data_IF_945352060085
#
_entry.id   IF_945352060085
#
_cell.length_a   1.000
_cell.length_b   1.000
_cell.length_c   1.000
_cell.angle_alpha   90.00
_cell.angle_beta   90.00
_cell.angle_gamma   90.00
#
_symmetry.space_group_name_H-M   'P 1'
#
loop_
_entity.id
_entity.type
_entity.pdbx_description
1 polymer ?
#
# COMPACT_ATOMS: atom_id res chain seq x y z
N UNK A 1 29.74 74.48 -37.06
CA UNK A 1 28.92 74.00 -36.28
C UNK A 1 28.46 72.41 -36.96
N UNK A 2 29.53 71.99 -37.04
CA UNK A 2 29.15 70.52 -37.53
C UNK A 2 29.55 69.29 -36.46
N UNK A 3 30.26 69.41 -35.69
CA UNK A 3 30.63 69.04 -34.29
C UNK A 3 29.62 68.59 -33.63
N UNK A 4 28.88 69.53 -32.92
CA UNK A 4 27.94 69.11 -31.98
C UNK A 4 26.79 68.70 -32.87
N UNK A 5 26.39 68.67 -33.70
CA UNK A 5 25.02 67.87 -34.36
C UNK A 5 25.68 65.77 -34.42
N UNK A 6 26.72 66.20 -35.06
CA UNK A 6 27.47 64.52 -34.61
C UNK A 6 27.56 63.73 -33.50
N UNK A 7 27.56 64.62 -32.67
CA UNK A 7 27.83 64.28 -30.76
C UNK A 7 26.17 63.92 -30.35
N UNK A 8 25.43 65.04 -30.74
CA UNK A 8 24.11 64.48 -30.52
C UNK A 8 23.63 63.38 -31.39
N UNK A 9 23.84 63.21 -32.63
CA UNK A 9 23.71 61.89 -33.03
C UNK A 9 24.03 60.59 -32.26
N UNK A 10 25.27 60.34 -32.17
CA UNK A 10 25.71 59.35 -31.06
C UNK A 10 25.29 59.47 -30.26
N UNK A 11 24.89 60.10 -29.48
CA UNK A 11 24.17 60.24 -27.51
C UNK A 11 22.87 59.79 -28.47
N UNK A 12 21.95 60.11 -29.23
CA UNK A 12 20.78 58.91 -29.09
C UNK A 12 21.28 58.06 -29.55
N UNK A 13 21.91 57.53 -30.57
CA UNK A 13 22.17 55.93 -30.69
C UNK A 13 22.56 55.63 -29.37
N UNK A 14 23.41 55.86 -28.65
CA UNK A 14 23.31 55.26 -27.17
C UNK A 14 22.06 54.87 -26.50
N UNK A 15 21.20 55.63 -26.71
CA UNK A 15 20.27 55.61 -25.42
C UNK A 15 19.22 54.78 -25.84
N UNK A 16 19.10 54.60 -27.55
CA UNK A 16 18.18 54.02 -28.52
C UNK A 16 18.78 52.19 -27.89
N UNK A 17 20.32 52.35 -28.08
CA UNK A 17 20.75 50.76 -27.79
C UNK A 17 20.44 50.58 -26.51
N UNK A 18 20.94 51.63 -25.32
CA UNK A 18 20.35 50.83 -23.87
C UNK A 18 18.76 50.83 -23.66
N UNK A 19 17.53 51.92 -24.74
CA UNK A 19 16.63 51.28 -24.10
C UNK A 19 16.01 50.13 -25.04
N UNK A 20 16.76 49.39 -26.16
CA UNK A 20 16.68 48.28 -26.90
C UNK A 20 17.15 46.91 -25.69
N UNK A 21 18.12 47.43 -24.96
CA UNK A 21 19.05 46.50 -24.18
C UNK A 21 18.09 46.18 -22.66
N UNK A 22 17.05 47.26 -22.09
CA UNK A 22 16.23 47.57 -21.62
C UNK A 22 15.31 46.66 -21.65
N UNK A 23 14.84 46.94 -22.56
CA UNK A 23 13.32 46.05 -23.26
C UNK A 23 13.83 44.40 -23.27
N UNK A 24 14.88 44.14 -24.11
CA UNK A 24 15.65 42.55 -24.06
C UNK A 24 15.36 41.96 -22.78
N UNK A 25 16.21 42.77 -21.51
CA UNK A 25 15.82 42.12 -20.08
C UNK A 25 14.36 42.01 -19.85
N UNK A 26 13.72 42.83 -20.21
CA UNK A 26 12.73 43.02 -19.57
C UNK A 26 11.55 41.48 -19.99
N UNK A 27 11.20 41.19 -21.97
CA UNK A 27 11.18 40.46 -22.25
C UNK A 27 11.36 39.05 -21.95
N UNK A 28 13.05 38.79 -21.24
CA UNK A 28 13.84 37.89 -20.64
C UNK A 28 12.96 37.64 -19.69
N UNK A 29 13.01 38.21 -18.55
CA UNK A 29 12.41 38.34 -17.52
C UNK A 29 10.33 37.60 -17.69
N UNK A 30 9.94 38.07 -18.39
CA UNK A 30 8.67 37.81 -18.19
C UNK A 30 8.43 36.49 -19.44
N UNK A 31 9.47 36.09 -19.65
CA UNK A 31 9.42 34.30 -19.90
C UNK A 31 10.07 33.32 -19.19
N UNK A 32 9.78 33.54 -17.87
CA UNK A 32 9.35 32.54 -16.75
C UNK A 32 8.12 33.19 -16.02
N UNK A 33 7.46 33.11 -17.13
CA UNK A 33 5.96 32.83 -16.73
C UNK A 33 5.80 31.53 -15.80
N UNK A 34 5.30 31.56 -14.48
CA UNK A 34 5.02 30.28 -13.45
C UNK A 34 4.59 29.38 -14.18
N UNK A 35 4.64 28.65 -15.10
CA UNK A 35 4.23 27.45 -15.69
C UNK A 35 3.79 26.80 -13.95
N UNK A 36 2.69 27.65 -13.30
CA UNK A 36 1.70 26.80 -12.01
C UNK A 36 1.91 25.61 -12.56
N UNK A 37 2.16 24.35 -11.78
CA UNK A 37 2.16 23.17 -12.17
C UNK A 37 0.15 23.01 -12.64
N UNK A 38 -0.35 22.55 -13.45
CA UNK A 38 -1.51 22.41 -13.68
C UNK A 38 -2.14 21.37 -12.21
N UNK A 39 -2.36 21.41 -11.24
CA UNK A 39 -2.73 20.39 -10.40
C UNK A 39 -2.51 19.11 -10.92
N UNK A 40 -1.91 18.21 -10.94
CA UNK A 40 -2.12 17.16 -11.71
C UNK A 40 -3.19 16.47 -11.22
N UNK A 41 -3.76 16.46 -12.22
CA UNK A 41 -5.40 15.85 -12.01
C UNK A 41 -4.87 14.41 -11.24
N UNK A 42 -5.44 14.07 -9.88
CA UNK A 42 -4.93 13.14 -9.47
C UNK A 42 -5.52 11.87 -9.36
N UNK A 43 -5.05 11.63 -10.41
CA UNK A 43 -5.02 10.39 -11.16
C UNK A 43 -5.53 9.24 -10.22
N UNK A 44 -6.72 9.11 -10.24
CA UNK A 44 -7.24 8.35 -9.26
C UNK A 44 -6.96 7.10 -9.30
N UNK A 45 -6.17 7.03 -9.33
CA UNK A 45 -4.95 5.01 -10.12
C UNK A 45 -4.95 4.40 -8.99
N UNK A 46 -5.09 4.42 -7.86
CA UNK A 46 -5.99 3.08 -7.22
C UNK A 46 -7.57 3.66 -7.12
N UNK A 47 -8.15 2.96 -7.60
CA UNK A 47 -9.91 2.67 -7.58
C UNK A 47 -9.98 1.92 -6.37
N UNK A 48 -9.32 2.13 -5.18
CA UNK A 48 -9.47 1.03 -4.16
C UNK A 48 -11.09 0.65 -3.35
N UNK A 49 -11.34 -0.89 -4.05
CA UNK A 49 -12.04 -1.39 -3.40
C UNK A 49 -11.04 -1.93 -2.35
N UNK A 50 -11.54 -1.49 -1.18
CA UNK A 50 -10.74 -1.63 0.18
C UNK A 50 -11.30 -2.93 0.83
N UNK A 51 -11.08 -3.83 1.33
CA UNK A 51 -11.48 -4.58 1.91
C UNK A 51 -12.16 -4.12 3.39
N UNK A 52 -13.40 -4.41 3.08
CA UNK A 52 -13.79 -4.20 4.49
C UNK A 52 -14.43 -5.55 5.18
N UNK A 53 -13.75 -6.30 4.84
CA UNK A 53 -14.42 -7.82 5.13
C UNK A 53 -12.91 -8.57 5.88
N UNK A 54 -13.23 -9.20 7.16
CA UNK A 54 -12.05 -9.62 7.72
C UNK A 54 -11.01 -11.15 6.96
N UNK A 55 -11.89 -11.21 5.50
CA UNK A 55 -11.57 -12.79 4.73
C UNK A 55 -11.71 -12.08 3.46
N UNK A 56 -10.75 -12.28 2.58
CA UNK A 56 -10.66 -11.16 0.79
C UNK A 56 -10.29 -12.44 0.41
N UNK A 57 -11.08 -12.75 -0.98
CA UNK A 57 -10.77 -13.68 -1.67
C UNK A 57 -9.93 -13.21 -2.48
N UNK A 58 -8.81 -14.09 -3.06
CA UNK A 58 -7.60 -13.30 -4.00
C UNK A 58 -8.36 -13.93 -5.06
N UNK A 59 -8.45 -13.31 -6.01
CA UNK A 59 -9.34 -13.37 -7.42
C UNK A 59 -8.85 -14.54 -8.28
N UNK A 60 -10.07 -15.05 -8.45
CA UNK A 60 -9.68 -16.32 -9.33
C UNK A 60 -8.77 -17.42 -8.86
N UNK A 61 -8.65 -17.40 -7.79
CA UNK A 61 -8.07 -18.87 -6.82
C UNK A 61 -9.00 -19.48 -5.82
N UNK A 62 -8.76 -20.13 -5.00
CA UNK A 62 -9.17 -20.81 -4.01
C UNK A 62 -8.51 -20.52 -2.53
N UNK A 63 -7.49 -19.10 -3.00
CA UNK A 63 -7.23 -18.77 -1.71
C UNK A 63 -8.05 -17.26 -0.89
N UNK A 64 -7.61 -17.87 0.58
CA UNK A 64 -8.66 -16.34 1.19
C UNK A 64 -7.36 -15.36 1.83
N UNK A 65 -7.22 -14.05 1.92
CA UNK A 65 -6.01 -13.12 2.67
C UNK A 65 -7.04 -12.88 3.91
N UNK A 66 -6.25 -12.98 4.72
CA UNK A 66 -6.74 -12.26 6.09
C UNK A 66 -6.85 -10.74 6.37
N UNK A 67 -5.19 -10.91 6.89
CA UNK A 67 -4.62 -9.12 6.81
C UNK A 67 -2.88 -9.02 6.75
N UNK A 68 -3.18 -7.52 5.95
CA UNK A 68 -1.42 -7.50 5.98
C UNK A 68 -0.90 -6.21 6.99
N UNK A 69 -0.32 -6.31 7.57
CA UNK A 69 0.69 -5.75 8.41
C UNK A 69 2.37 -5.38 7.91
N UNK A 70 2.70 -4.52 8.73
CA UNK A 70 4.54 -4.02 8.44
C UNK A 70 4.89 -5.11 9.25
N UNK A 71 5.86 -5.62 8.87
CA UNK A 71 7.00 -6.89 9.38
C UNK A 71 8.15 -6.31 10.24
N UNK A 72 8.12 -6.16 11.10
CA UNK A 72 9.17 -6.12 11.99
C UNK A 72 10.50 -6.69 12.54
N UNK A 73 9.83 -7.92 12.56
CA UNK A 73 10.84 -8.79 13.02
C UNK A 73 11.51 -9.44 11.95
N UNK A 74 11.93 -9.09 10.80
CA UNK A 74 13.05 -9.51 9.43
C UNK A 74 12.91 -8.30 8.54
N UNK A 75 14.39 -7.84 8.79
CA UNK A 75 14.92 -6.59 7.82
C UNK A 75 14.59 -7.25 6.25
N UNK A 76 14.23 -6.54 5.56
CA UNK A 76 14.17 -6.78 4.04
C UNK A 76 13.06 -7.25 3.38
N UNK A 77 12.13 -7.46 4.45
CA UNK A 77 10.99 -7.64 4.01
C UNK A 77 9.37 -6.84 4.98
N UNK A 78 9.32 -6.01 4.78
CA UNK A 78 8.73 -4.69 4.73
C UNK A 78 7.11 -5.41 5.25
N UNK A 79 6.28 -6.09 4.28
CA UNK A 79 5.48 -6.50 4.57
C UNK A 79 4.67 -8.02 4.92
N UNK A 80 3.87 -8.37 5.47
CA UNK A 80 3.52 -9.94 5.69
C UNK A 80 2.32 -9.52 5.60
N UNK A 81 1.16 -10.55 4.91
CA UNK A 81 0.16 -10.74 4.60
C UNK A 81 0.04 -12.33 4.79
N UNK A 82 -0.80 -12.34 5.83
CA UNK A 82 -1.85 -13.80 6.23
C UNK A 82 -2.75 -14.06 5.44
N UNK A 83 -2.53 -15.05 4.68
CA UNK A 83 -3.61 -15.96 4.28
C UNK A 83 -4.10 -17.57 4.54
N UNK A 84 -4.94 -18.15 3.75
CA UNK A 84 -5.40 -19.73 4.25
C UNK A 84 -5.56 -20.03 2.72
N UNK A 85 -4.33 -20.67 2.43
CA UNK A 85 -3.74 -21.04 0.75
C UNK A 85 -4.46 -23.00 0.44
N UNK A 86 -5.02 -22.74 -0.47
CA UNK A 86 -4.79 -24.34 -0.63
C UNK A 86 -3.74 -24.93 -1.20
N UNK A 87 -3.67 -25.73 -1.11
CA UNK A 87 -1.82 -26.43 -1.11
C UNK A 87 -1.28 -26.69 -2.35
N UNK A 88 -2.46 -27.40 -2.95
CA UNK A 88 -2.33 -28.01 -4.59
C UNK A 88 -2.61 -26.92 -5.34
N UNK A 89 -2.73 -25.46 -4.75
CA UNK A 89 -2.82 -24.57 -5.98
C UNK A 89 -2.42 -23.81 -6.04
N UNK A 90 -1.04 -23.73 -5.02
CA UNK A 90 -0.23 -22.70 -4.58
C UNK A 90 0.82 -22.53 -5.98
N UNK A 91 0.36 -20.99 -6.67
CA UNK A 91 1.22 -20.64 -7.69
C UNK A 91 2.21 -18.98 -7.03
N UNK A 92 3.39 -18.95 -7.85
CA UNK A 92 4.03 -17.46 -7.82
C UNK A 92 3.07 -16.10 -7.39
N UNK A 93 2.95 -15.84 -6.69
CA UNK A 93 2.59 -14.13 -6.44
C UNK A 93 3.42 -13.20 -6.55
N UNK A 94 2.57 -11.73 -6.78
CA UNK A 94 3.73 -10.42 -7.12
C UNK A 94 2.42 -9.28 -5.98
N UNK A 95 3.59 -8.70 -5.57
CA UNK A 95 2.67 -7.55 -4.29
C UNK A 95 2.72 -6.20 -5.13
N UNK A 96 1.78 -5.45 -5.36
CA UNK A 96 0.98 -4.67 -5.75
C UNK A 96 0.49 -3.36 -5.05
N UNK A 97 1.47 -2.01 -4.59
CA UNK A 97 1.40 -1.29 -3.46
C UNK A 97 0.59 -0.22 -4.54
N UNK A 98 -0.66 0.43 -2.93
CA UNK A 98 -0.90 1.56 -3.84
C UNK A 98 -0.38 2.81 -2.35
N UNK A 99 -0.11 4.01 -3.17
CA UNK A 99 0.24 5.22 -2.49
C UNK A 99 -0.13 6.21 -2.98
N UNK A 100 -0.72 7.06 -2.24
CA UNK A 100 -1.21 8.57 -2.68
C UNK A 100 -1.95 8.60 -3.83
N UNK A 101 -2.41 7.44 -4.12
CA UNK A 101 -3.24 7.04 -5.20
C UNK A 101 -1.78 6.74 -6.60
N UNK A 102 -1.30 6.45 -6.38
CA UNK A 102 -0.18 6.17 -7.30
C UNK A 102 -0.02 4.20 -7.04
N UNK A 103 0.04 3.78 -7.99
CA UNK A 103 0.89 2.54 -8.09
C UNK A 103 2.47 2.12 -7.96
N UNK A 104 2.83 1.10 -7.15
CA UNK A 104 4.48 0.56 -7.16
C UNK A 104 4.16 -0.37 -8.22
N UNK A 105 5.55 -0.49 -9.15
CA UNK A 105 6.14 -1.80 -9.81
C UNK A 105 5.40 -2.95 -8.90
N UNK A 106 4.43 -4.28 -9.75
CA UNK A 106 4.35 -5.56 -8.98
C UNK A 106 5.80 -6.31 -8.77
N UNK A 107 6.15 -6.44 -7.70
CA UNK A 107 7.21 -7.18 -6.55
C UNK A 107 6.89 -8.77 -6.81
N UNK A 108 8.05 -9.48 -6.45
CA UNK A 108 7.55 -10.97 -6.46
C UNK A 108 7.86 -11.22 -4.96
N UNK A 109 6.79 -12.13 -4.43
CA UNK A 109 6.67 -12.79 -3.06
C UNK A 109 7.33 -14.08 -2.88
N UNK A 110 7.59 -13.60 -1.50
CA UNK A 110 8.17 -14.99 -0.75
C UNK A 110 7.25 -15.61 0.09
N UNK A 111 6.23 -16.27 -0.17
CA UNK A 111 5.17 -17.46 0.48
C UNK A 111 5.96 -18.70 1.31
N UNK A 112 5.66 -18.24 2.57
CA UNK A 112 5.74 -19.53 3.89
C UNK A 112 4.93 -20.05 4.09
N UNK A 113 4.92 -21.19 3.93
CA UNK A 113 3.52 -22.13 4.19
C UNK A 113 3.86 -22.96 5.69
N UNK A 114 3.12 -22.83 6.70
CA UNK A 114 2.57 -23.21 8.06
C UNK A 114 3.18 -25.01 7.74
N UNK A 115 4.13 -25.42 8.03
CA UNK A 115 4.60 -26.75 7.89
C UNK A 115 3.07 -28.10 8.74
N UNK A 116 2.59 -27.54 9.75
CA UNK A 116 1.60 -28.22 9.69
C UNK A 116 -0.57 -27.60 9.17
N UNK A 117 -0.87 -28.82 8.20
CA UNK A 117 -1.70 -28.53 7.81
C UNK A 117 -3.00 -29.89 8.84
N UNK A 118 -2.59 -30.57 9.04
CA UNK A 118 -3.22 -31.29 10.10
C UNK A 118 -4.21 -32.32 8.59
N UNK A 119 -3.83 -32.83 7.76
CA UNK A 119 -4.51 -33.33 6.68
C UNK A 119 -5.43 -32.25 6.18
N UNK A 120 -5.44 -31.01 6.50
CA UNK A 120 -6.92 -29.94 5.55
C UNK A 120 -6.22 -29.78 4.00
N UNK A 121 -7.09 -29.53 3.69
CA UNK A 121 -6.64 -29.01 1.72
C UNK A 121 -6.03 -27.99 2.01
N UNK A 122 -6.09 -27.15 2.71
CA UNK A 122 -6.13 -25.52 3.34
C UNK A 122 -5.33 -25.52 4.28
N UNK A 123 -4.44 -24.41 3.86
CA UNK A 123 -2.74 -24.28 4.89
C UNK A 123 -2.95 -22.58 5.31
N UNK A 124 -2.73 -22.54 6.70
CA UNK A 124 -2.26 -21.16 7.09
C UNK A 124 -0.52 -20.27 5.99
N UNK A 125 -0.63 -19.60 5.60
CA UNK A 125 0.58 -18.69 4.87
C UNK A 125 0.71 -17.74 5.07
N UNK A 126 2.47 -17.14 5.05
CA UNK A 126 2.82 -15.82 4.98
C UNK A 126 3.28 -15.62 4.08
N UNK A 127 2.75 -14.82 3.25
CA UNK A 127 3.36 -13.78 1.97
C UNK A 127 3.80 -12.62 2.39
N UNK A 128 5.27 -12.85 1.92
CA UNK A 128 6.09 -12.05 2.71
C UNK A 128 6.35 -11.21 1.25
N UNK A 129 6.35 -9.35 1.52
CA UNK A 129 6.43 -8.59 0.24
C UNK A 129 7.79 -7.67 0.87
N UNK A 130 8.66 -7.28 -0.05
CA UNK A 130 9.33 -5.86 -0.13
C UNK A 130 8.97 -4.98 -0.60
N UNK A 131 8.71 -3.90 0.12
CA UNK A 131 8.54 -2.73 -0.72
C UNK A 131 9.27 -1.83 -1.51
N UNK A 132 9.40 -1.19 -2.45
CA UNK A 132 10.15 -0.66 -3.59
C UNK A 132 11.10 0.55 -2.84
N UNK A 133 12.07 0.49 -2.99
CA UNK A 133 13.24 2.17 -2.29
C UNK A 133 12.35 3.39 -2.71
N UNK A 134 11.84 4.30 -1.74
CA UNK A 134 11.43 5.38 -1.80
C UNK A 134 9.86 5.22 -1.91
N UNK A 135 9.26 4.32 -2.14
CA UNK A 135 7.62 4.04 -1.95
C UNK A 135 7.20 3.74 -0.37
N UNK A 136 6.20 4.27 0.21
CA UNK A 136 5.27 4.55 1.53
C UNK A 136 4.18 3.71 1.47
N UNK A 137 3.74 2.54 1.57
CA UNK A 137 2.83 1.65 0.93
C UNK A 137 2.07 1.95 1.93
N UNK A 138 0.44 2.35 1.57
CA UNK A 138 -0.65 2.38 2.37
C UNK A 138 -1.36 0.78 2.43
N UNK A 139 -1.71 0.37 0.96
CA UNK A 139 -2.61 -0.42 0.99
C UNK A 139 -1.31 -1.49 -0.03
N UNK A 140 -2.28 -2.89 -0.18
CA UNK A 140 -1.07 -3.79 -0.81
C UNK A 140 -2.41 -4.93 -1.44
N UNK A 141 -2.28 -5.42 -2.35
CA UNK A 141 -2.85 -6.05 -3.62
C UNK A 141 -2.04 -7.34 -3.86
N UNK A 142 -2.13 -8.72 -4.15
CA UNK A 142 -1.63 -9.97 -4.94
C UNK A 142 -2.05 -10.31 -5.80
N UNK A 143 -1.44 -10.13 -7.02
CA UNK A 143 -1.10 -10.39 -8.20
C UNK A 143 -0.77 -12.08 -8.82
N UNK A 144 -1.30 -12.41 -9.74
CA UNK A 144 -1.15 -14.02 -9.89
C UNK A 144 -0.02 -13.44 -11.65
N UNK A 145 0.24 -12.60 -12.02
CA UNK A 145 0.99 -12.25 -12.99
C UNK A 145 1.13 -10.44 -12.95
N UNK A 146 2.67 -10.29 -13.18
CA UNK A 146 3.01 -9.17 -12.98
C UNK A 146 2.84 -7.81 -13.96
N UNK A 147 1.81 -8.17 -15.49
CA UNK A 147 1.56 -7.45 -16.26
C UNK A 147 0.59 -7.21 -16.59
N UNK A 148 -0.48 -7.98 -15.58
CA UNK A 148 -2.08 -8.03 -15.86
C UNK A 148 -2.52 -6.84 -14.61
N UNK A 149 -2.34 -5.83 -14.89
CA UNK A 149 -2.54 -4.72 -14.27
C UNK A 149 -4.21 -4.31 -14.74
N UNK A 150 -5.25 -4.87 -14.45
CA UNK A 150 -6.75 -4.41 -14.65
C UNK A 150 -7.11 -3.68 -13.17
N UNK A 151 -6.75 -2.73 -12.70
CA UNK A 151 -6.84 -1.55 -11.48
C UNK A 151 -8.75 -1.86 -11.16
N UNK A 152 -9.35 -1.99 -11.59
CA UNK A 152 -10.86 -2.18 -11.37
C UNK A 152 -10.97 -2.88 -10.35
N UNK A 153 -10.64 -4.08 -10.71
CA UNK A 153 -11.09 -5.34 -10.19
C UNK A 153 -10.74 -6.13 -8.74
N UNK A 154 -8.86 -5.35 -8.40
CA UNK A 154 -8.17 -6.10 -7.44
C UNK A 154 -8.81 -5.33 -6.04
N UNK A 155 -8.90 -6.14 -5.06
CA UNK A 155 -9.37 -5.80 -3.72
C UNK A 155 -8.11 -5.84 -3.38
N UNK A 156 -7.78 -4.53 -2.09
CA UNK A 156 -7.01 -4.15 -1.53
C UNK A 156 -6.81 -4.52 0.28
N UNK A 157 -5.54 -4.92 0.35
CA UNK A 157 -5.67 -4.85 1.89
C UNK A 157 -5.08 -3.19 2.81
N UNK A 158 -5.84 -3.07 3.56
CA UNK A 158 -5.05 -1.78 4.01
C UNK A 158 -3.46 -2.34 4.69
N UNK A 159 -2.98 -1.88 4.71
CA UNK A 159 -1.36 -2.33 6.09
C UNK A 159 -1.62 -1.52 7.07
N UNK A 160 -1.65 -2.89 8.38
CA UNK A 160 -1.43 -2.60 9.87
C UNK A 160 -0.62 -2.35 10.33
N UNK A 161 -0.77 -1.71 11.51
CA UNK A 161 0.93 -1.63 12.19
C UNK A 161 1.81 -0.51 11.48
N UNK A 162 1.34 0.03 11.27
CA UNK A 162 2.45 1.26 10.57
C UNK A 162 2.74 2.19 11.61
N UNK A 163 3.93 2.52 12.27
CA UNK A 163 4.70 2.88 12.69
C UNK A 163 4.09 4.68 12.67
N UNK A 164 2.73 5.23 12.63
CA UNK A 164 2.29 6.66 12.59
C UNK A 164 2.83 7.41 13.72
N UNK A 165 4.23 8.41 13.44
CA UNK A 165 4.64 8.90 14.51
C UNK A 165 3.75 9.38 16.10
N UNK A 166 4.93 9.33 16.95
CA UNK A 166 4.76 9.68 18.39
C UNK A 166 3.71 10.13 19.24
N UNK A 167 2.22 9.36 18.84
CA UNK A 167 1.02 9.51 19.93
C UNK A 167 0.19 8.13 20.11
N UNK A 168 1.18 6.78 19.47
CA UNK A 168 0.84 5.73 19.57
C UNK A 168 0.60 4.88 21.05
N UNK A 169 1.30 5.72 22.05
CA UNK A 169 1.30 5.36 23.49
C UNK A 169 0.09 5.80 24.25
N UNK A 170 -1.08 6.25 22.98
CA UNK A 170 -2.55 5.91 23.93
C UNK A 170 -3.30 4.67 23.66
N UNK A 171 -3.09 3.69 24.82
CA UNK A 171 -3.96 2.66 24.56
C UNK A 171 -4.09 1.67 23.41
N UNK A 172 -3.25 0.79 22.63
CA UNK A 172 -3.56 -0.19 21.82
C UNK A 172 -4.77 -0.83 21.68
N UNK A 173 -5.90 0.03 20.83
CA UNK A 173 -6.94 -0.18 20.83
C UNK A 173 -7.02 -1.54 19.22
N UNK A 174 -6.33 -2.33 19.56
CA UNK A 174 -6.54 -3.34 18.82
C UNK A 174 -7.43 -4.21 18.51
N UNK A 175 -8.63 -3.98 16.65
CA UNK A 175 -9.56 -5.24 16.48
C UNK A 175 -8.83 -6.75 16.20
N UNK A 176 -8.16 -7.54 17.34
CA UNK A 176 -7.57 -8.95 16.90
C UNK A 176 -8.87 -9.47 16.45
N UNK A 177 -7.89 -10.45 15.19
CA UNK A 177 -8.72 -11.59 14.79
C UNK A 177 -7.81 -12.54 14.65
N UNK A 178 -8.82 -13.66 15.53
CA UNK A 178 -7.80 -15.23 15.90
C UNK A 178 -8.24 -16.31 14.91
N UNK A 179 -7.46 -16.78 13.92
CA UNK A 179 -7.77 -17.72 13.01
C UNK A 179 -7.51 -19.35 14.01
N UNK A 180 -8.46 -20.08 14.24
CA UNK A 180 -8.21 -21.45 14.75
C UNK A 180 -9.03 -22.65 14.14
N UNK A 181 -8.22 -23.32 13.73
CA UNK A 181 -8.62 -24.60 12.87
C UNK A 181 -8.86 -25.81 14.16
N UNK A 182 -10.55 -25.50 14.35
CA UNK A 182 -11.25 -26.53 14.65
C UNK A 182 -11.40 -28.21 14.07
N UNK A 183 -10.43 -28.55 12.75
CA UNK A 183 -11.01 -28.94 11.93
C UNK A 183 -10.54 -30.52 12.24
N UNK A 184 -9.79 -30.47 13.39
CA UNK A 184 -8.99 -31.99 13.19
C UNK A 184 -10.40 -33.69 13.62
N UNK A 185 -10.19 -34.79 12.75
CA UNK A 185 -10.91 -35.51 12.90
C UNK A 185 -12.02 -35.19 11.96
N UNK A 186 -12.24 -34.70 11.06
CA UNK A 186 -13.14 -34.56 10.05
C UNK A 186 -14.87 -33.74 10.91
N UNK A 187 -14.11 -32.87 11.77
CA UNK A 187 -15.42 -31.96 12.04
C UNK A 187 -16.16 -32.78 13.44
N UNK A 188 -15.93 -33.82 13.55
CA UNK A 188 -16.56 -35.29 14.76
C UNK A 188 -16.61 -34.90 15.96
N UNK A 189 -15.52 -33.73 16.21
CA UNK A 189 -15.23 -33.61 17.88
C UNK A 189 -15.51 -31.82 17.88
N UNK A 190 -16.79 -32.03 18.60
CA UNK A 190 -17.69 -30.86 19.20
C UNK A 190 -17.19 -30.64 20.37
N UNK A 191 -16.55 -31.40 21.03
CA UNK A 191 -15.88 -30.79 22.05
C UNK A 191 -13.84 -29.85 22.27
N UNK A 192 -13.42 -30.77 21.06
CA UNK A 192 -12.10 -29.46 20.67
C UNK A 192 -12.77 -28.44 19.89
N UNK A 193 -14.20 -28.28 19.47
CA UNK A 193 -14.40 -26.65 19.32
C UNK A 193 -15.20 -25.95 20.47
N UNK A 194 -15.66 -26.67 21.24
CA UNK A 194 -15.86 -25.77 22.31
C UNK A 194 -14.54 -25.33 23.82
N UNK A 195 -13.45 -26.53 23.77
CA UNK A 195 -12.74 -26.26 24.28
C UNK A 195 -11.83 -24.74 23.50
N UNK A 196 -11.62 -24.97 22.17
CA UNK A 196 -11.23 -23.66 21.36
C UNK A 196 -11.40 -22.13 21.98
N UNK A 197 -13.32 -22.16 22.00
CA UNK A 197 -13.96 -21.21 22.12
C UNK A 197 -13.59 -20.56 23.62
N UNK A 198 -13.81 -21.58 24.50
CA UNK A 198 -13.38 -21.05 25.83
C UNK A 198 -12.11 -20.99 25.95
N UNK A 199 -10.85 -21.15 25.29
CA UNK A 199 -9.30 -20.23 25.23
C UNK A 199 -9.55 -19.19 24.41
N UNK A 200 -10.32 -19.13 23.66
CA UNK A 200 -10.06 -17.79 23.05
C UNK A 200 -11.16 -16.59 24.16
N UNK A 201 -11.88 -17.31 24.62
CA UNK A 201 -12.63 -16.61 25.56
C UNK A 201 -11.90 -16.02 27.25
N UNK A 202 -11.26 -16.57 27.43
CA UNK A 202 -10.15 -16.57 28.37
C UNK A 202 -9.27 -15.32 27.66
N UNK A 203 -8.45 -15.68 27.08
CA UNK A 203 -7.63 -14.67 25.86
C UNK A 203 -8.26 -13.31 25.52
N UNK A 204 -9.93 -13.22 25.42
CA UNK A 204 -10.35 -11.88 25.74
C UNK A 204 -10.88 -11.06 26.97
N UNK A 205 -10.68 -12.15 27.90
CA UNK A 205 -10.37 -11.60 29.68
C UNK A 205 -9.30 -11.07 30.25
N UNK A 206 -8.12 -11.42 29.68
CA UNK A 206 -6.86 -10.91 29.78
C UNK A 206 -6.51 -9.47 29.25
N UNK A 207 -7.19 -9.16 27.68
CA UNK A 207 -7.40 -7.88 27.05
C UNK A 207 -8.25 -7.05 27.83
N UNK A 208 -8.96 -6.24 28.30
CA UNK A 208 -9.74 -5.33 29.11
C UNK A 208 -10.86 -4.54 28.25
N UNK A 209 -10.62 -5.37 26.53
CA UNK A 209 -11.60 -4.98 25.30
C UNK A 209 -12.54 -5.71 25.05
N UNK A 210 -13.38 -5.59 24.44
CA UNK A 210 -14.15 -6.86 23.91
C UNK A 210 -13.93 -7.24 22.26
N UNK A 211 -13.03 -8.17 21.97
CA UNK A 211 -13.12 -8.73 20.56
C UNK A 211 -14.44 -9.07 19.99
N UNK A 212 -14.73 -8.72 18.73
CA UNK A 212 -15.52 -8.86 17.93
C UNK A 212 -15.74 -10.26 17.47
N UNK A 213 -16.80 -10.89 17.19
CA UNK A 213 -17.48 -12.56 16.85
C UNK A 213 -17.61 -12.67 16.10
N UNK A 214 -16.55 -13.45 15.01
CA UNK A 214 -17.02 -13.97 13.52
C UNK A 214 -16.64 -15.32 13.76
N UNK A 215 -17.58 -16.04 13.60
CA UNK A 215 -17.25 -17.90 13.82
C UNK A 215 -17.35 -17.75 11.99
N UNK A 216 -16.12 -18.95 11.80
CA UNK A 216 -15.77 -20.16 10.34
C UNK A 216 -15.72 -20.85 10.83
N UNK A 217 -17.25 -21.76 10.71
CA UNK A 217 -17.31 -22.68 10.45
C UNK A 217 -16.76 -23.75 9.18
#
# INVERSE_FOLDING_TARGET
MGKAKELKGKLLLLFIAAFIFLLSLNVTKHRTYNAFPKPLSASKMCSLQISEQTLTPLNNTKHILVSAYMDQRVKGLDIRIIGIFKIDSIQPLYCLFCCAGRLSNATPTTILKHNNNFGFPFVTTDVMCGIPKGFSATHVTLLMQPHRVTVPNQTWLPIRNQKTGREEEQKLQFNFTVCISNLYGDYNNVLQFAQTLEMYRLAKQQHHKPLKKKYIV
#
